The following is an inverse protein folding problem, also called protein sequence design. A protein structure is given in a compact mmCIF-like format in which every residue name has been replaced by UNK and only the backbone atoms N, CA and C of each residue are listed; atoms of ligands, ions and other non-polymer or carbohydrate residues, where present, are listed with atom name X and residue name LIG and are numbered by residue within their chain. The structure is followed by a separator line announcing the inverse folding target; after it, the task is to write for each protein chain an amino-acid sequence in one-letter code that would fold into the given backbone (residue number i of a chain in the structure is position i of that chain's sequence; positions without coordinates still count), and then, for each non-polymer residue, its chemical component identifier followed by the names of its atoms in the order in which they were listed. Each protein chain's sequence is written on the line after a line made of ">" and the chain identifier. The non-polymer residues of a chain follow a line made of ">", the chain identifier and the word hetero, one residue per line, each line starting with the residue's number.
data_IF_792354509237
#
_entry.id   IF_792354509237
#
_cell.length_a   1.000
_cell.length_b   1.000
_cell.length_c   1.000
_cell.angle_alpha   90.00
_cell.angle_beta   90.00
_cell.angle_gamma   90.00
#
_symmetry.space_group_name_H-M   'P 1'
#
loop_
_entity.id
_entity.type
_entity.pdbx_description
1 polymer ?
#
# COMPACT_ATOMS: atom_id res chain seq x y z
N UNK A 1 -12.17 24.30 -11.49
CA UNK A 1 -10.69 24.16 -10.59
C UNK A 1 -10.65 22.72 -10.00
N UNK A 2 -10.36 22.05 -10.34
CA UNK A 2 -10.50 20.30 -9.68
C UNK A 2 -9.42 19.99 -10.48
N UNK A 3 -7.85 19.00 -9.90
CA UNK A 3 -7.21 17.83 -10.09
C UNK A 3 -6.02 18.22 -9.41
N UNK A 4 -5.38 19.44 -9.16
CA UNK A 4 -3.74 19.31 -9.06
C UNK A 4 -3.46 19.00 -7.44
N UNK A 5 -4.51 19.42 -6.46
CA UNK A 5 -4.40 18.19 -5.23
C UNK A 5 -4.17 17.38 -5.19
N UNK A 6 -4.39 16.14 -6.35
CA UNK A 6 -4.15 15.34 -5.73
C UNK A 6 -2.95 14.41 -5.95
N UNK A 7 -2.26 14.92 -6.97
CA UNK A 7 -0.87 14.25 -7.46
C UNK A 7 0.26 14.59 -6.43
N UNK A 8 0.08 15.48 -6.13
CA UNK A 8 1.79 15.72 -4.66
C UNK A 8 1.47 15.02 -3.30
N UNK A 9 0.13 14.50 -2.87
CA UNK A 9 -0.10 13.03 -2.43
C UNK A 9 0.80 12.14 -2.45
N UNK A 10 1.05 11.82 -3.99
CA UNK A 10 0.93 10.53 -4.20
C UNK A 10 2.96 10.47 -4.05
N UNK A 11 3.76 11.12 -3.96
CA UNK A 11 4.83 11.25 -4.07
C UNK A 11 5.75 10.63 -2.82
N UNK A 12 6.71 10.10 -3.23
CA UNK A 12 7.70 10.43 -1.66
C UNK A 12 8.37 11.24 -1.00
N UNK A 13 7.77 11.07 0.28
CA UNK A 13 8.45 12.71 0.79
C UNK A 13 7.07 13.74 1.30
N UNK A 14 5.94 13.47 0.32
CA UNK A 14 4.77 14.03 0.79
C UNK A 14 4.33 13.82 2.06
N UNK A 15 3.96 14.27 3.02
CA UNK A 15 3.50 14.02 4.38
C UNK A 15 2.05 13.49 4.01
N UNK A 16 1.59 12.46 4.83
CA UNK A 16 0.70 12.12 5.20
C UNK A 16 -0.37 13.05 5.69
N UNK A 17 -2.18 13.04 5.03
CA UNK A 17 -2.42 14.11 6.41
C UNK A 17 -2.36 13.81 7.84
N UNK A 18 -2.32 14.77 8.39
CA UNK A 18 -2.08 14.78 10.13
C UNK A 18 -3.76 14.26 10.56
N UNK A 19 -3.86 12.90 11.01
CA UNK A 19 -4.82 12.34 11.07
C UNK A 19 -4.18 11.83 12.91
N UNK A 20 -5.45 11.60 13.80
CA UNK A 20 -5.38 10.59 15.21
C UNK A 20 -4.85 9.41 14.71
N UNK A 21 -5.69 8.73 13.64
CA UNK A 21 -5.22 7.18 13.29
C UNK A 21 -3.96 7.11 11.99
N UNK A 22 -3.36 5.86 13.05
CA UNK A 22 -1.88 6.31 12.72
C UNK A 22 -2.02 5.70 11.49
N UNK A 23 -2.57 4.63 10.41
CA UNK A 23 -2.82 3.87 9.67
C UNK A 23 -1.86 4.52 8.71
N UNK A 24 -2.41 5.57 8.21
CA UNK A 24 -2.18 6.28 7.01
C UNK A 24 -0.50 6.68 7.40
N UNK A 25 0.35 6.85 8.46
CA UNK A 25 1.51 7.04 8.22
C UNK A 25 2.36 5.69 8.07
N UNK A 26 1.55 4.22 8.74
CA UNK A 26 2.33 3.07 8.83
C UNK A 26 2.55 2.50 7.43
N UNK A 27 0.81 2.58 6.84
CA UNK A 27 0.93 2.01 5.70
C UNK A 27 2.15 2.73 4.67
N UNK A 28 2.06 3.92 4.77
CA UNK A 28 3.03 4.88 3.82
C UNK A 28 4.55 4.37 4.37
N UNK A 29 4.70 4.76 5.61
CA UNK A 29 6.03 3.89 6.13
C UNK A 29 6.76 2.52 5.61
N UNK A 30 5.59 1.66 5.56
CA UNK A 30 5.52 0.29 4.93
C UNK A 30 6.30 0.38 3.60
N UNK A 31 5.39 1.00 2.83
CA UNK A 31 5.48 1.17 1.05
C UNK A 31 7.35 1.78 1.07
N UNK A 32 7.28 2.93 1.64
CA UNK A 32 8.67 3.28 1.80
C UNK A 32 10.35 2.17 2.10
N UNK A 33 9.84 1.38 3.61
CA UNK A 33 10.63 0.59 3.23
C UNK A 33 10.66 -0.76 2.31
N UNK A 34 10.09 -1.14 1.28
CA UNK A 34 10.55 -1.84 0.69
C UNK A 34 10.61 -1.08 -0.66
N UNK A 35 10.20 0.31 -1.24
CA UNK A 35 10.69 0.93 -1.93
C UNK A 35 12.49 1.15 -1.66
N UNK A 36 13.45 1.42 -0.46
CA UNK A 36 14.08 1.55 0.12
C UNK A 36 15.09 0.09 -0.65
N UNK A 37 14.22 -1.21 -0.31
CA UNK A 37 14.85 -2.53 -0.88
C UNK A 37 15.30 -2.53 -2.07
N UNK A 38 14.22 -1.71 -2.48
CA UNK A 38 14.09 -2.28 -4.61
C UNK A 38 15.36 -1.52 -4.90
N UNK A 39 15.92 -0.50 -3.96
CA UNK A 39 16.80 0.31 -4.99
C UNK A 39 18.51 -0.41 -4.88
N UNK A 40 18.44 -1.43 -4.70
CA UNK A 40 19.00 -2.76 -5.03
C UNK A 40 19.06 -3.04 -6.60
N UNK A 41 17.79 -3.24 -7.27
CA UNK A 41 17.57 -3.45 -8.33
C UNK A 41 17.16 -2.27 -9.31
N UNK A 42 17.89 -1.17 -8.73
CA UNK A 42 18.05 0.05 -9.81
C UNK A 42 16.02 0.97 -9.67
N UNK A 43 15.60 -0.03 -8.44
CA UNK A 43 14.39 1.28 -8.13
C UNK A 43 14.76 2.70 -7.21
N UNK A 44 14.24 4.05 -7.51
CA UNK A 44 14.70 5.27 -7.03
C UNK A 44 12.97 6.05 -6.84
N UNK A 45 13.60 6.90 -6.63
CA UNK A 45 12.06 7.81 -5.65
C UNK A 45 11.09 8.49 -6.45
N UNK A 46 11.68 8.02 -8.19
CA UNK A 46 10.71 8.41 -8.97
C UNK A 46 9.74 7.77 -10.17
N UNK A 47 9.98 6.29 -9.17
CA UNK A 47 9.45 5.24 -9.97
C UNK A 47 8.37 4.42 -8.79
N UNK A 48 8.33 5.18 -7.95
CA UNK A 48 6.89 4.29 -6.84
C UNK A 48 5.90 5.72 -6.97
N UNK A 49 4.50 5.69 -6.20
CA UNK A 49 3.91 5.83 -6.10
C UNK A 49 3.34 5.61 -4.37
N UNK A 50 2.22 6.29 -3.59
CA UNK A 50 1.81 5.54 -2.93
C UNK A 50 0.11 5.89 -2.89
N UNK A 51 -0.76 5.13 -2.83
CA UNK A 51 -2.05 6.10 -2.90
C UNK A 51 -2.90 4.78 -1.98
N UNK A 52 -4.19 5.40 -1.82
CA UNK A 52 -4.64 4.97 -1.02
C UNK A 52 -6.09 3.86 -1.84
N UNK A 53 -6.40 2.73 -1.46
CA UNK A 53 -7.29 2.15 -2.04
C UNK A 53 -8.95 1.94 -1.33
N UNK A 54 -10.29 1.55 -1.89
CA UNK A 54 -11.54 1.05 -1.79
C UNK A 54 -11.90 1.98 -0.29
N UNK A 55 -12.54 3.17 -1.12
CA UNK A 55 -13.37 4.17 -0.42
C UNK A 55 -14.30 3.26 0.27
N UNK A 56 -14.38 3.21 1.68
CA UNK A 56 -16.01 2.59 2.57
C UNK A 56 -17.32 3.21 2.36
N UNK A 57 -17.95 2.67 1.93
CA UNK A 57 -19.53 2.63 2.06
C UNK A 57 -20.23 4.59 2.58
N UNK A 58 -19.24 4.69 3.61
CA UNK A 58 -19.79 5.55 4.68
C UNK A 58 -20.02 7.28 4.17
N UNK A 59 -19.75 7.08 3.01
CA UNK A 59 -19.58 8.61 2.14
C UNK A 59 -18.85 9.87 2.52
N UNK A 60 -18.03 9.70 3.54
CA UNK A 60 -17.05 10.93 4.14
C UNK A 60 -16.02 10.64 3.33
N UNK A 61 -15.33 12.09 3.86
CA UNK A 61 -14.14 12.14 2.80
C UNK A 61 -12.70 11.19 3.06
N UNK A 62 -12.74 10.63 2.02
CA UNK A 62 -11.44 9.85 2.01
C UNK A 62 -10.00 10.18 1.90
N UNK A 63 -9.49 9.39 2.28
CA UNK A 63 -8.32 9.65 2.53
C UNK A 63 -7.69 9.56 0.88
N UNK A 64 -6.93 10.15 0.74
CA UNK A 64 -6.41 10.22 -0.77
C UNK A 64 -4.62 10.13 -0.18
N UNK A 65 -3.85 10.38 -1.65
CA UNK A 65 -4.79 9.93 -3.08
C UNK A 65 -5.32 8.63 -3.53
N UNK A 66 -5.96 8.83 -4.33
CA UNK A 66 -6.76 7.66 -4.58
C UNK A 66 -6.00 6.93 -5.59
N UNK A 67 -6.22 5.50 -5.48
CA UNK A 67 -5.21 4.87 -6.88
C UNK A 67 -5.81 5.21 -8.43
N UNK A 68 -7.15 5.43 -8.66
CA UNK A 68 -7.05 6.33 -9.99
C UNK A 68 -6.98 7.31 -10.52
N UNK A 69 -6.98 8.52 -9.47
CA UNK A 69 -5.88 9.68 -9.67
C UNK A 69 -4.53 9.22 -9.68
N UNK A 70 -4.17 8.43 -9.11
CA UNK A 70 -2.31 8.48 -9.29
C UNK A 70 -2.75 7.55 -10.30
N UNK A 71 -3.29 6.96 -10.73
CA UNK A 71 -2.72 6.31 -12.54
C UNK A 71 -2.78 7.87 -13.19
N UNK A 72 -3.76 8.17 -13.27
CA UNK A 72 -3.81 9.34 -14.32
C UNK A 72 -2.67 10.71 -13.88
N UNK A 73 -2.19 10.24 -12.72
CA UNK A 73 -0.85 10.89 -12.79
C UNK A 73 0.25 10.43 -13.36
N UNK A 74 0.20 8.97 -13.20
CA UNK A 74 1.39 8.09 -14.17
C UNK A 74 1.20 8.27 -15.52
N UNK A 75 0.05 8.22 -15.93
CA UNK A 75 -0.16 9.07 -17.49
C UNK A 75 0.51 10.04 -18.15
N UNK A 76 0.12 10.89 -17.01
CA UNK A 76 0.34 12.64 -17.64
C UNK A 76 2.47 13.13 -17.32
N UNK A 77 2.79 11.79 -16.57
CA UNK A 77 4.01 11.33 -16.64
C UNK A 77 4.91 10.67 -17.92
N UNK A 78 3.73 10.17 -19.12
CA UNK A 78 4.14 9.70 -20.16
C UNK A 78 4.72 8.25 -19.44
N UNK A 79 4.28 7.73 -18.46
CA UNK A 79 4.73 6.01 -18.12
C UNK A 79 3.83 5.40 -19.40
N UNK A 80 4.10 3.98 -19.47
CA UNK A 80 3.40 2.56 -20.43
C UNK A 80 2.95 1.96 -19.23
N UNK A 81 3.22 1.48 -17.74
CA UNK A 81 2.49 1.09 -17.39
C UNK A 81 3.01 1.23 -15.54
N UNK A 82 2.33 0.08 -15.01
CA UNK A 82 2.49 0.30 -13.46
C UNK A 82 2.14 -1.01 -12.78
N UNK A 83 3.26 -1.53 -11.75
CA UNK A 83 3.05 -2.39 -11.04
C UNK A 83 2.12 -2.25 -9.48
N UNK A 84 0.73 -2.51 -9.10
CA UNK A 84 0.41 -2.25 -7.83
C UNK A 84 0.87 -3.61 -6.68
N UNK A 85 1.43 -2.55 -5.40
CA UNK A 85 1.74 -4.03 -4.63
C UNK A 85 1.01 -3.44 -3.65
N UNK A 86 -0.60 -4.53 -3.24
CA UNK A 86 -0.91 -3.92 -2.04
C UNK A 86 -0.05 -4.54 -0.62
N UNK A 87 -0.03 -3.15 0.30
CA UNK A 87 0.44 -3.24 1.56
C UNK A 87 -0.05 -3.44 2.66
N UNK A 88 -1.35 -3.43 2.85
CA UNK A 88 -1.96 -3.23 4.04
C UNK A 88 -3.07 -4.47 3.71
N UNK A 89 -3.02 -5.22 2.86
CA UNK A 89 -3.87 -6.39 2.68
C UNK A 89 -2.47 -7.60 1.85
N UNK A 90 -2.62 -8.27 3.21
CA UNK A 90 -1.28 -9.42 2.63
C UNK A 90 -1.66 -10.59 1.93
N UNK A 91 -3.31 -10.67 2.12
CA UNK A 91 -3.82 -12.20 1.39
C UNK A 91 -4.76 -11.67 0.32
N UNK A 92 -4.70 -12.50 -0.52
CA UNK A 92 -6.15 -12.02 -1.34
C UNK A 92 -7.12 -12.83 -0.83
N UNK A 93 -8.41 -11.75 -1.41
CA UNK A 93 -9.81 -11.74 -0.94
C UNK A 93 -10.54 -10.73 -1.48
N UNK A 94 -11.27 -10.92 -1.71
CA UNK A 94 -12.88 -10.19 -2.72
C UNK A 94 -12.64 -8.80 -3.04
N UNK A 95 -12.15 -8.42 -2.33
CA UNK A 95 -11.73 -6.34 -2.43
C UNK A 95 -10.58 -6.24 -3.37
N UNK A 96 -9.31 -6.77 -3.19
CA UNK A 96 -8.20 -6.94 -3.76
C UNK A 96 -8.53 -7.50 -5.47
N UNK A 97 -9.14 -8.54 -5.87
CA UNK A 97 -9.30 -9.29 -6.77
C UNK A 97 -10.46 -8.38 -7.70
N UNK A 98 -11.25 -7.75 -6.86
CA UNK A 98 -12.39 -7.01 -7.74
C UNK A 98 -11.35 -5.88 -7.84
N UNK A 99 -10.82 -5.01 -6.69
CA UNK A 99 -10.70 -3.72 -7.23
C UNK A 99 -9.34 -3.34 -8.04
N UNK A 100 -8.50 -4.53 -7.92
CA UNK A 100 -7.32 -4.20 -8.63
C UNK A 100 -7.46 -5.08 -10.19
N UNK A 101 -7.85 -6.38 -9.86
CA UNK A 101 -8.06 -7.04 -11.08
C UNK A 101 -8.80 -6.60 -12.22
N UNK A 102 -10.27 -6.27 -11.76
CA UNK A 102 -11.18 -5.70 -12.50
C UNK A 102 -11.13 -4.56 -12.59
N UNK A 103 -11.28 -3.77 -11.21
CA UNK A 103 -11.85 -2.37 -11.44
C UNK A 103 -11.00 -1.20 -11.97
N UNK A 104 -9.41 -1.10 -11.32
CA UNK A 104 -8.29 -0.21 -11.91
C UNK A 104 -7.29 -0.88 -12.76
N UNK A 105 -7.54 -2.45 -13.07
CA UNK A 105 -7.19 -2.99 -14.21
C UNK A 105 -8.15 -2.13 -15.68
N UNK A 106 -9.37 -1.93 -15.48
CA UNK A 106 -10.10 -1.09 -16.39
C UNK A 106 -9.69 0.20 -17.00
N UNK A 107 -9.60 0.68 -15.36
CA UNK A 107 -9.24 2.27 -15.49
C UNK A 107 -7.73 2.36 -16.44
N UNK A 108 -6.94 1.89 -16.21
CA UNK A 108 -5.48 1.95 -16.43
C UNK A 108 -5.78 1.53 -17.87
N UNK A 109 -6.63 0.38 -18.12
CA UNK A 109 -6.69 0.62 -19.78
C UNK A 109 -7.66 1.17 -20.44
N UNK A 110 -7.89 1.84 -19.97
CA UNK A 110 -9.20 3.38 -20.69
C UNK A 110 -8.16 4.31 -20.88
N UNK A 111 -7.04 4.42 -19.86
CA UNK A 111 -6.45 5.61 -19.60
C UNK A 111 -4.83 5.26 -21.28
N UNK A 112 -4.99 3.69 -21.35
CA UNK A 112 -3.52 3.42 -22.00
C UNK A 112 -2.39 2.93 -21.46
N UNK A 113 -2.64 2.68 -20.35
CA UNK A 113 -1.41 2.18 -19.57
C UNK A 113 -1.42 0.55 -19.20
N UNK A 114 -0.42 -0.28 -18.73
CA UNK A 114 -0.75 -1.92 -18.46
C UNK A 114 -0.31 -1.84 -17.15
N UNK A 115 -1.88 -2.77 -16.21
CA UNK A 115 -1.28 -2.82 -15.37
C UNK A 115 -1.01 -4.17 -14.75
N UNK A 116 -0.33 -4.42 -13.79
CA UNK A 116 0.16 -5.41 -13.22
C UNK A 116 -0.02 -5.63 -11.54
N UNK A 117 -0.58 -6.64 -11.06
CA UNK A 117 -0.49 -6.48 -9.49
C UNK A 117 0.50 -7.90 -8.98
N UNK A 118 1.31 -7.35 -7.86
CA UNK A 118 2.01 -8.49 -7.44
C UNK A 118 1.33 -9.29 -6.65
N UNK A 119 1.86 -10.44 -7.01
CA UNK A 119 1.10 -11.72 -6.11
C UNK A 119 1.14 -11.13 -4.14
N UNK A 120 0.02 -11.81 -3.32
CA UNK A 120 -0.08 -11.21 -2.08
C UNK A 120 0.48 -12.26 -1.45
N UNK A 121 1.19 -12.01 -0.67
CA UNK A 121 1.68 -13.01 0.44
C UNK A 121 0.92 -14.38 0.56
N UNK A 122 -0.19 -14.36 1.11
CA UNK A 122 -1.18 -15.49 1.41
C UNK A 122 -0.42 -15.95 2.12
N UNK A 123 -0.08 -17.58 2.12
CA UNK A 123 0.90 -18.72 3.11
C UNK A 123 2.30 -18.62 2.94
N UNK A 124 2.45 -17.71 2.19
CA UNK A 124 4.12 -17.44 1.98
C UNK A 124 4.72 -17.56 3.02
N UNK A 125 6.28 -18.44 3.15
CA UNK A 125 7.20 -18.92 4.05
C UNK A 125 7.61 -17.76 4.63
N UNK A 126 7.79 -16.34 4.29
CA UNK A 126 8.07 -15.47 4.57
C UNK A 126 7.42 -14.52 5.34
N UNK A 127 5.62 -14.40 4.86
CA UNK A 127 4.53 -13.96 5.86
C UNK A 127 4.71 -14.39 7.45
N UNK A 128 4.99 -15.90 6.83
CA UNK A 128 4.89 -17.37 8.42
C UNK A 128 6.20 -16.94 9.28
N UNK A 129 6.95 -17.10 8.55
CA UNK A 129 7.98 -16.46 9.73
C UNK A 129 7.83 -15.12 10.53
N UNK A 130 7.50 -14.22 9.86
CA UNK A 130 7.69 -12.98 10.62
C UNK A 130 6.06 -12.89 11.38
N UNK A 131 4.78 -13.59 11.20
CA UNK A 131 3.61 -13.92 11.97
C UNK A 131 4.39 -14.56 13.62
N UNK A 132 5.30 -15.69 13.22
CA UNK A 132 5.72 -16.28 14.37
C UNK A 132 6.74 -15.83 14.76
N UNK A 133 7.65 -14.64 14.55
CA UNK A 133 8.44 -13.67 15.31
C UNK A 133 7.81 -13.24 16.26
N UNK A 134 6.79 -12.07 15.89
CA UNK A 134 6.07 -11.34 16.74
C UNK A 134 5.18 -12.24 17.49
N UNK A 135 4.30 -13.10 17.27
CA UNK A 135 3.65 -14.19 18.12
C UNK A 135 4.75 -14.69 19.37
N UNK A 136 5.68 -15.36 18.80
CA UNK A 136 6.62 -15.26 20.01
C UNK A 136 7.67 -14.90 20.68
N UNK A 137 7.53 -13.62 20.09
CA UNK A 137 8.44 -12.37 20.98
C UNK A 137 6.75 -11.88 22.06
N UNK A 138 5.61 -12.05 21.87
CA UNK A 138 4.29 -11.98 22.64
C UNK A 138 4.60 -12.50 23.70
N UNK A 139 4.39 -14.13 23.22
CA UNK A 139 4.10 -14.99 24.17
C UNK A 139 5.32 -15.20 25.21
N UNK A 140 6.31 -15.07 24.48
CA UNK A 140 7.89 -15.15 25.83
C UNK A 140 7.57 -13.92 26.86
N UNK A 141 7.15 -12.58 26.17
CA UNK A 141 6.90 -11.58 27.63
C UNK A 141 5.78 -11.89 28.25
N UNK A 142 4.97 -12.31 28.16
CA UNK A 142 3.12 -13.06 28.44
C UNK A 142 4.18 -13.77 29.80
N UNK A 143 4.66 -14.75 29.47
CA UNK A 143 4.83 -16.11 30.42
C UNK A 143 6.29 -15.73 31.53
N UNK A 144 6.58 -14.68 31.22
CA UNK A 144 7.80 -14.19 31.95
C UNK A 144 7.27 -13.06 32.96
N UNK A 145 5.76 -12.57 32.54
CA UNK A 145 5.34 -11.33 33.59
C UNK A 145 4.25 -12.47 34.23
N UNK A 146 3.71 -13.54 33.93
CA UNK A 146 3.08 -14.89 34.70
C UNK A 146 3.80 -15.10 35.88
N UNK A 147 4.79 -15.42 35.35
CA UNK A 147 5.43 -16.94 35.88
C UNK A 147 6.99 -16.05 37.24
N UNK A 148 6.72 -14.58 37.39
CA UNK A 148 7.63 -14.21 38.35
C UNK A 148 6.68 -13.73 39.65
N UNK A 149 6.87 -14.57 40.48
CA UNK A 149 6.33 -14.91 42.28
C UNK A 149 6.11 -13.51 42.55
N UNK A 150 5.54 -12.55 42.91
CA UNK A 150 4.98 -12.07 44.15
C UNK A 150 5.85 -12.13 45.24
#
# INVERSE_FOLDING_TARGET
>A
MTGEASVAGARPGTPVQDSPDPYPVEAKRTAQLVAERMAAVGFGDKDWYFAFQSQGVSGGPWIGPTVEDTLKAIKAERRVGVVIQPVGFLCDHVEILYDIDIAFRKTAHELGLKLWRAESLNDSPVLVEALVEVVSGRYKATVDEVMVPA
#
